data_IF_911062708081
#
_entry.id   IF_911062708081
#
_cell.length_a   1.000
_cell.length_b   1.000
_cell.length_c   1.000
_cell.angle_alpha   90.00
_cell.angle_beta   90.00
_cell.angle_gamma   90.00
#
_symmetry.space_group_name_H-M   'P 1'
#
loop_
_entity.id
_entity.type
_entity.pdbx_description
1 polymer ?
#
# COMPACT_ATOMS: atom_id res chain seq x y z
N UNK A 1 12.59 7.91 2.64
CA UNK A 1 11.78 8.13 2.58
C UNK A 1 10.30 7.51 3.58
N UNK A 2 10.19 9.12 4.58
CA UNK A 2 9.38 8.59 5.45
C UNK A 2 7.86 8.98 4.81
N UNK A 3 7.52 7.50 5.02
CA UNK A 3 5.93 7.51 4.76
C UNK A 3 4.74 8.23 5.49
N UNK A 4 4.71 9.51 5.31
CA UNK A 4 3.22 9.81 6.38
C UNK A 4 2.48 8.51 7.15
N UNK A 5 1.78 9.31 8.06
CA UNK A 5 1.01 8.89 8.92
C UNK A 5 -0.30 9.29 8.31
N UNK A 6 -1.42 8.64 8.05
CA UNK A 6 -2.93 8.53 7.61
C UNK A 6 -3.73 9.40 8.84
N UNK A 7 -4.41 10.42 8.53
CA UNK A 7 -5.56 10.55 9.38
C UNK A 7 -6.89 9.92 9.33
N UNK A 8 -7.50 9.16 8.47
CA UNK A 8 -8.46 8.48 8.19
C UNK A 8 -8.29 7.96 6.96
N UNK A 9 -8.47 5.91 6.44
CA UNK A 9 -7.89 5.26 5.65
C UNK A 9 -8.02 4.01 6.45
N UNK A 10 -7.07 3.18 5.24
CA UNK A 10 -6.54 1.78 5.48
C UNK A 10 -4.73 1.18 5.11
N UNK A 11 -4.37 1.10 5.61
CA UNK A 11 -2.65 0.53 5.53
C UNK A 11 -2.92 -1.09 5.75
N UNK A 12 -2.46 -1.37 4.23
CA UNK A 12 -2.10 -3.13 4.28
C UNK A 12 -0.89 -3.10 4.49
N UNK A 13 0.41 -3.60 5.27
CA UNK A 13 0.78 -4.08 4.96
C UNK A 13 1.43 -5.30 5.23
N UNK A 14 3.16 -6.06 5.22
CA UNK A 14 3.66 -7.11 4.84
C UNK A 14 3.20 -7.77 4.03
N UNK A 15 2.62 -7.29 2.54
CA UNK A 15 2.11 -7.56 1.16
C UNK A 15 3.48 -8.10 0.89
N UNK A 16 3.21 -9.20 0.27
CA UNK A 16 4.54 -10.36 -0.41
C UNK A 16 5.39 -9.18 -1.38
N UNK A 17 6.14 -9.14 -1.67
CA UNK A 17 7.55 -7.93 -2.13
C UNK A 17 7.17 -8.61 -3.81
N UNK A 18 6.92 -7.12 -4.40
CA UNK A 18 5.89 -7.48 -5.70
C UNK A 18 4.69 -7.53 -6.32
N UNK A 19 3.82 -7.38 -5.33
CA UNK A 19 2.06 -7.96 -5.29
C UNK A 19 1.09 -6.94 -5.00
N UNK A 20 1.87 -6.01 -4.77
CA UNK A 20 1.19 -4.73 -4.01
C UNK A 20 -0.04 -3.67 -5.22
N UNK A 21 0.53 -4.11 -6.19
CA UNK A 21 -0.57 -3.83 -7.48
C UNK A 21 -1.24 -5.11 -7.54
N UNK A 22 -1.15 -6.78 -7.25
CA UNK A 22 -2.19 -7.22 -7.70
C UNK A 22 -3.29 -7.21 -6.41
N UNK A 23 -2.98 -6.40 -5.02
CA UNK A 23 -3.82 -6.00 -4.33
C UNK A 23 -4.93 -4.74 -4.50
N UNK A 24 -4.18 -3.88 -4.99
CA UNK A 24 -5.47 -2.93 -5.95
C UNK A 24 -6.68 -3.52 -6.71
N UNK A 25 -5.59 -4.09 -7.18
CA UNK A 25 -6.72 -5.02 -8.44
C UNK A 25 -7.41 -5.46 -7.98
N UNK A 26 -7.59 -6.36 -6.61
CA UNK A 26 -8.50 -7.39 -6.01
C UNK A 26 -9.27 -6.16 -5.59
N UNK A 27 -8.54 -5.16 -5.45
CA UNK A 27 -9.52 -4.43 -4.29
C UNK A 27 -10.54 -3.55 -5.03
N UNK A 28 -10.48 -3.90 -6.31
CA UNK A 28 -11.28 -2.65 -7.13
C UNK A 28 -10.51 -1.22 -7.28
N UNK A 29 -9.66 -0.96 -6.74
CA UNK A 29 -8.94 0.35 -6.50
C UNK A 29 -8.21 0.75 -7.66
N UNK A 30 -8.98 1.82 -8.99
CA UNK A 30 -8.33 1.75 -10.34
C UNK A 30 -7.71 3.30 -10.14
N UNK A 31 -7.98 4.67 -8.64
CA UNK A 31 -7.97 5.35 -9.20
C UNK A 31 -8.49 6.39 -9.64
N UNK A 32 -9.89 6.26 -10.49
CA UNK A 32 -10.93 7.10 -10.59
C UNK A 32 -11.84 7.53 -9.74
N UNK A 33 -11.56 6.78 -8.21
CA UNK A 33 -12.32 6.96 -6.91
C UNK A 33 -12.38 8.39 -6.25
N UNK A 34 -11.18 9.04 -6.91
CA UNK A 34 -10.23 10.35 -5.93
C UNK A 34 -9.60 10.32 -4.54
N UNK A 35 -9.14 8.67 -4.42
CA UNK A 35 -8.68 8.35 -2.75
C UNK A 35 -7.49 8.85 -3.32
N UNK A 36 -6.66 9.03 -1.90
CA UNK A 36 -5.06 9.50 -2.20
C UNK A 36 -4.64 7.93 -1.70
N UNK A 37 -3.90 7.14 -2.35
CA UNK A 37 -2.70 5.96 -3.07
C UNK A 37 -1.72 6.24 -2.85
N UNK A 38 -1.05 5.54 -1.62
CA UNK A 38 0.39 5.43 -2.09
C UNK A 38 1.02 3.83 -1.64
N UNK A 39 1.80 3.54 -2.54
CA UNK A 39 2.24 2.30 -2.96
C UNK A 39 3.49 2.59 -2.58
N UNK A 40 4.40 1.51 -1.58
CA UNK A 40 6.08 1.23 -1.55
C UNK A 40 6.43 0.08 -1.72
N UNK A 41 7.17 -0.20 -2.95
CA UNK A 41 7.28 -2.17 -3.58
C UNK A 41 8.64 -2.12 -2.83
N UNK A 42 8.80 -3.41 -2.62
CA UNK A 42 10.25 -3.86 -2.65
C UNK A 42 11.46 -3.07 -1.86
N UNK A 43 10.26 -2.60 -0.19
CA UNK A 43 10.82 -2.00 0.61
C UNK A 43 11.33 -2.97 1.76
N UNK A 44 12.94 -2.93 2.50
CA UNK A 44 13.42 -3.64 3.22
C UNK A 44 12.68 -3.99 4.48
N UNK A 45 12.21 -5.56 5.10
CA UNK A 45 11.39 -5.61 6.00
C UNK A 45 12.29 -6.34 7.00
N UNK A 46 12.51 -6.24 8.53
CA UNK A 46 12.72 -6.99 9.51
C UNK A 46 12.07 -8.34 9.54
N UNK A 47 11.10 -8.79 9.11
CA UNK A 47 10.35 -10.25 9.03
C UNK A 47 10.48 -10.81 7.53
N UNK A 48 10.31 -10.22 6.78
CA UNK A 48 10.36 -10.38 5.56
C UNK A 48 11.46 -10.47 4.51
N UNK A 49 12.37 -9.94 4.71
CA UNK A 49 13.47 -9.45 3.91
C UNK A 49 13.17 -8.42 3.26
N UNK A 50 12.41 -8.51 2.13
CA UNK A 50 11.43 -7.70 1.29
C UNK A 50 9.89 -7.55 1.59
N UNK A 51 9.40 -6.66 1.35
CA UNK A 51 7.92 -6.58 1.14
C UNK A 51 7.00 -5.53 0.56
N UNK A 52 6.12 -5.23 0.09
CA UNK A 52 5.32 -4.02 -0.48
C UNK A 52 4.07 -3.51 0.78
N UNK A 53 3.83 -2.12 0.82
CA UNK A 53 2.61 -1.53 1.58
C UNK A 53 1.85 -0.87 0.41
N UNK A 54 0.80 -0.92 1.35
CA UNK A 54 -0.43 -0.24 0.35
C UNK A 54 -0.94 0.96 1.44
N UNK A 55 -1.02 2.40 1.07
CA UNK A 55 -2.28 3.39 1.79
C UNK A 55 -3.34 3.66 1.16
N UNK A 56 -4.05 4.00 1.77
CA UNK A 56 -5.48 4.40 1.08
C UNK A 56 -6.11 5.42 2.14
N UNK A 57 -5.73 6.49 1.41
CA UNK A 57 -6.38 7.88 2.20
C UNK A 57 -8.10 8.34 2.00
N UNK A 58 -8.61 8.61 3.27
CA UNK A 58 -10.20 8.96 2.82
C UNK A 58 -11.49 8.33 2.54
N UNK A 59 -10.83 7.16 3.34
CA UNK A 59 -11.64 5.91 3.87
C UNK A 59 -12.42 5.92 5.33
#
# INVERSE_FOLDING_TARGET
>A
MRVAKIKEGTVIDHITAGRALMVLKILGITGREGFVVSVAMNVPSKKMGRKDIVKIEGR
#
